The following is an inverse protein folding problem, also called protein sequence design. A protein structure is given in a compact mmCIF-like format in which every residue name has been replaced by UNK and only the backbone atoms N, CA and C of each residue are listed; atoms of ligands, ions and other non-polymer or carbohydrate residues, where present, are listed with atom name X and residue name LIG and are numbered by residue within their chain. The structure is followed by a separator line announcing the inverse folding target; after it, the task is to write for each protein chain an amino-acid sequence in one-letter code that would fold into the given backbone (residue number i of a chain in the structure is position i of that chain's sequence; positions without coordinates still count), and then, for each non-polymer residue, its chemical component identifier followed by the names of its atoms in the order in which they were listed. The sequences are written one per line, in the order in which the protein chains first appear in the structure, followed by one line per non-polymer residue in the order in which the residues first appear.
data_IF_199253459710
#
_entry.id   IF_199253459710
#
_cell.length_a   1.000
_cell.length_b   1.000
_cell.length_c   1.000
_cell.angle_alpha   90.00
_cell.angle_beta   90.00
_cell.angle_gamma   90.00
#
_symmetry.space_group_name_H-M   'P 1'
#
loop_
_entity.id
_entity.type
_entity.pdbx_description
1 polymer ?
#
# COMPACT_ATOMS: atom_id res chain seq x y z
N UNK A 1 33.43 -2.76 -16.24
CA UNK A 1 33.59 -1.81 -15.66
C UNK A 1 33.70 -1.93 -14.32
N UNK A 2 33.50 -2.81 -13.56
CA UNK A 2 32.95 -2.60 -12.41
C UNK A 2 32.93 -1.44 -11.41
N UNK A 3 32.57 -0.39 -11.70
CA UNK A 3 32.75 0.45 -10.54
C UNK A 3 31.96 0.28 -9.48
N UNK A 4 31.17 -0.74 -9.15
CA UNK A 4 30.90 -0.88 -7.71
C UNK A 4 29.99 0.08 -7.01
N UNK A 5 29.45 0.88 -8.48
CA UNK A 5 29.16 2.30 -7.82
C UNK A 5 27.75 2.59 -8.89
N UNK A 6 26.54 2.05 -8.20
CA UNK A 6 25.38 1.64 -9.23
C UNK A 6 24.26 2.66 -8.53
N UNK A 7 23.73 3.82 -9.17
CA UNK A 7 23.18 4.46 -8.82
C UNK A 7 21.54 3.76 -8.47
N UNK A 8 20.53 4.04 -7.63
CA UNK A 8 19.50 3.06 -7.40
C UNK A 8 18.40 3.53 -7.97
N UNK A 9 17.82 2.34 -9.01
CA UNK A 9 17.47 2.27 -10.00
C UNK A 9 17.74 1.60 -11.12
N UNK A 10 19.78 2.02 -11.51
CA UNK A 10 20.10 1.43 -12.54
C UNK A 10 20.66 -0.04 -12.29
N UNK A 11 21.08 -0.27 -11.16
CA UNK A 11 21.47 -1.69 -10.73
C UNK A 11 20.68 -2.49 -11.41
N UNK A 12 21.11 -3.19 -12.14
CA UNK A 12 20.60 -4.72 -13.62
C UNK A 12 19.82 -5.79 -11.92
N UNK A 13 20.28 -5.58 -11.02
CA UNK A 13 20.12 -6.91 -10.15
C UNK A 13 18.31 -5.99 -9.58
N UNK A 14 18.08 -4.63 -9.59
CA UNK A 14 17.17 -4.28 -9.27
C UNK A 14 16.45 -3.70 -10.25
N UNK A 15 16.37 -4.11 -11.16
CA UNK A 15 15.66 -3.72 -12.62
C UNK A 15 14.66 -5.20 -12.55
N UNK A 16 13.14 -4.57 -13.05
CA UNK A 16 12.42 -5.50 -13.35
C UNK A 16 12.28 -6.33 -14.87
N UNK A 17 12.16 -7.24 -15.09
CA UNK A 17 12.39 -7.42 -16.85
C UNK A 17 10.83 -7.20 -16.68
N UNK A 18 10.83 -6.63 -18.48
CA UNK A 18 10.03 -6.45 -19.11
C UNK A 18 8.92 -6.72 -19.26
N UNK A 19 8.75 -7.95 -19.43
CA UNK A 19 7.49 -9.18 -19.17
C UNK A 19 6.61 -8.58 -17.43
N UNK A 20 6.99 -8.10 -16.58
CA UNK A 20 6.73 -7.86 -15.71
C UNK A 20 6.29 -6.77 -15.04
N UNK A 21 6.80 -5.53 -16.15
CA UNK A 21 6.57 -4.01 -15.93
C UNK A 21 5.07 -3.62 -15.54
N UNK A 22 4.41 -4.30 -15.99
CA UNK A 22 2.96 -3.80 -16.66
C UNK A 22 1.95 -4.51 -15.83
N UNK A 23 1.17 -4.40 -14.34
CA UNK A 23 0.58 -5.19 -13.85
C UNK A 23 -0.75 -4.72 -13.78
N UNK A 24 -1.88 -5.57 -13.70
CA UNK A 24 -3.57 -5.06 -13.99
C UNK A 24 -3.88 -5.02 -12.54
N UNK A 25 -4.30 -4.24 -12.05
CA UNK A 25 -4.99 -4.03 -10.38
C UNK A 25 -6.56 -4.38 -10.68
N UNK A 26 -7.22 -4.96 -9.73
CA UNK A 26 -8.24 -5.66 -9.57
C UNK A 26 -8.87 -5.14 -7.96
N UNK A 27 -9.46 -4.22 -8.01
CA UNK A 27 -10.21 -3.89 -6.77
C UNK A 27 -11.78 -3.44 -6.89
N UNK A 28 -12.94 -3.82 -6.03
CA UNK A 28 -14.05 -3.40 -6.23
C UNK A 28 -14.25 -1.75 -6.03
N UNK A 29 -15.49 -1.42 -6.92
CA UNK A 29 -15.65 -0.07 -6.82
C UNK A 29 -16.48 0.30 -5.35
N UNK A 30 -15.49 0.98 -5.06
CA UNK A 30 -15.81 1.81 -3.94
C UNK A 30 -14.89 2.97 -3.57
N UNK A 31 -15.13 3.88 -2.21
CA UNK A 31 -14.49 5.19 -2.09
C UNK A 31 -12.81 4.33 -1.58
N UNK A 32 -13.37 3.74 -0.52
CA UNK A 32 -12.03 3.22 -0.07
C UNK A 32 -10.92 2.44 -1.23
N UNK A 33 -11.67 1.70 -1.76
CA UNK A 33 -10.46 0.80 -2.65
C UNK A 33 -9.99 1.92 -4.09
N UNK A 34 -10.99 2.86 -4.50
CA UNK A 34 -10.30 3.93 -4.73
C UNK A 34 -9.38 4.56 -4.13
N UNK A 35 -9.09 5.23 -2.93
CA UNK A 35 -7.76 5.34 -2.61
C UNK A 35 -6.51 4.80 -2.60
N UNK A 36 -7.21 3.94 -2.52
CA UNK A 36 -5.85 2.58 -1.69
C UNK A 36 -5.17 2.34 -3.20
N UNK A 37 -5.84 2.33 -4.33
CA UNK A 37 -6.11 1.91 -5.77
C UNK A 37 -4.79 3.12 -6.58
N UNK A 38 -5.66 4.71 -6.34
CA UNK A 38 -4.62 5.57 -6.47
C UNK A 38 -2.85 5.63 -5.89
N UNK A 39 -3.31 5.29 -4.13
CA UNK A 39 -1.55 4.82 -3.42
C UNK A 39 -0.57 4.02 -4.19
N UNK A 40 -1.23 2.43 -4.91
CA UNK A 40 -0.68 1.62 -5.29
C UNK A 40 -0.51 2.08 -6.76
N UNK A 41 -0.94 2.81 -7.51
CA UNK A 41 -0.85 3.30 -8.75
C UNK A 41 0.50 4.18 -8.75
N UNK A 42 0.37 4.94 -7.45
CA UNK A 42 1.22 6.09 -7.49
C UNK A 42 2.94 5.35 -6.75
N UNK A 43 2.66 4.47 -6.27
CA UNK A 43 4.28 3.90 -5.50
C UNK A 43 4.61 2.72 -6.95
N UNK A 44 3.91 2.38 -7.48
CA UNK A 44 4.41 1.52 -8.36
C UNK A 44 5.01 1.86 -9.81
N UNK A 45 4.61 3.76 -9.84
CA UNK A 45 4.63 4.27 -11.16
C UNK A 45 6.31 4.95 -10.62
N UNK A 46 6.69 5.21 -8.91
CA UNK A 46 7.43 5.53 -8.43
C UNK A 46 8.46 4.28 -8.77
N UNK A 47 8.17 3.28 -8.95
CA UNK A 47 9.52 2.16 -9.19
C UNK A 47 9.67 1.84 -10.57
N UNK A 48 8.78 2.64 -11.05
CA UNK A 48 8.71 2.57 -12.88
C UNK A 48 8.31 1.20 -13.69
N UNK A 49 6.87 0.92 -12.78
CA UNK A 49 6.00 0.00 -13.09
C UNK A 49 4.75 0.76 -13.69
N UNK A 50 4.07 0.00 -14.83
CA UNK A 50 3.04 0.79 -15.24
C UNK A 50 2.06 -0.09 -14.87
N UNK A 51 0.49 0.45 -15.18
CA UNK A 51 -0.26 -0.17 -14.16
C UNK A 51 -1.02 -0.39 -16.04
N UNK A 52 -2.07 -1.23 -16.01
CA UNK A 52 -3.11 -1.43 -17.02
C UNK A 52 -3.50 -3.23 -17.34
N UNK A 53 -3.88 -3.74 -18.30
CA UNK A 53 -4.15 -5.03 -18.88
C UNK A 53 -2.77 -5.73 -19.00
N UNK A 54 -2.45 -6.45 -17.93
CA UNK A 54 -1.71 -7.93 -18.22
C UNK A 54 -2.55 -9.61 -17.21
N UNK A 55 -1.34 -10.12 -17.48
CA UNK A 55 -1.07 -11.82 -16.98
C UNK A 55 -0.57 -11.07 -15.56
N UNK A 56 -0.27 -10.28 -15.01
CA UNK A 56 0.12 -9.91 -13.93
C UNK A 56 -0.65 -9.56 -13.28
N UNK A 57 -0.56 -9.86 -11.91
CA UNK A 57 -2.27 -8.95 -11.15
C UNK A 57 -1.80 -8.70 -9.84
N UNK A 58 -2.40 -7.90 -9.47
CA UNK A 58 -2.41 -7.69 -7.65
C UNK A 58 -4.35 -7.51 -7.94
N UNK A 59 -4.84 -8.35 -7.00
CA UNK A 59 -6.21 -8.06 -6.35
C UNK A 59 -6.48 -7.94 -5.07
N UNK A 60 -7.18 -6.99 -4.74
CA UNK A 60 -7.21 -6.50 -3.12
C UNK A 60 -8.81 -6.82 -3.18
N UNK A 61 -9.28 -7.50 -1.66
CA UNK A 61 -10.31 -8.12 -1.32
C UNK A 61 -10.37 -7.51 0.15
N UNK A 62 -11.67 -7.47 0.05
CA UNK A 62 -12.12 -7.44 2.14
C UNK A 62 -11.06 -6.29 2.79
N UNK A 63 -10.81 -5.01 1.98
CA UNK A 63 -10.32 -3.78 2.09
C UNK A 63 -11.52 -2.87 3.99
N UNK A 64 -10.90 -3.07 4.65
CA UNK A 64 -11.92 -3.06 5.89
C UNK A 64 -10.63 -2.08 6.84
N UNK A 65 -11.38 -1.07 7.17
CA UNK A 65 -10.96 0.23 8.44
C UNK A 65 -11.40 -0.12 9.69
N UNK A 66 -10.68 -0.27 10.51
CA UNK A 66 -11.00 -0.24 12.27
C UNK A 66 -10.63 1.40 12.73
N UNK A 67 -11.46 1.36 13.80
CA UNK A 67 -10.79 2.61 14.76
C UNK A 67 -11.30 1.53 16.06
N UNK A 68 -10.21 1.89 17.16
CA UNK A 68 -10.20 1.78 18.31
C UNK A 68 -9.76 2.41 19.38
N UNK A 69 -10.35 2.98 20.24
CA UNK A 69 -10.41 3.96 21.27
C UNK A 69 -9.76 2.35 22.60
N UNK A 70 -8.52 3.20 23.06
CA UNK A 70 -7.87 2.57 24.22
C UNK A 70 -7.97 3.91 25.28
N UNK A 71 -8.66 3.24 25.77
CA UNK A 71 -9.38 4.29 27.31
C UNK A 71 -8.31 4.06 28.55
N UNK A 72 -7.73 5.20 28.97
CA UNK A 72 -6.86 4.93 29.87
C UNK A 72 -6.83 6.60 30.78
N UNK A 73 -5.64 6.71 31.25
CA UNK A 73 -5.40 8.19 31.78
C UNK A 73 -5.27 8.83 30.74
N UNK A 74 -4.83 8.63 29.52
CA UNK A 74 -4.79 9.09 28.03
C UNK A 74 -5.04 8.18 27.08
N UNK A 75 -6.86 8.96 26.79
CA UNK A 75 -7.39 8.19 25.82
C UNK A 75 -6.32 7.89 24.34
N UNK A 76 -6.65 7.06 23.77
CA UNK A 76 -5.50 6.22 22.60
C UNK A 76 -6.54 6.18 21.39
N UNK A 77 -6.32 6.57 20.09
CA UNK A 77 -7.09 6.15 18.87
C UNK A 77 -6.18 5.61 18.19
N UNK A 78 -6.04 4.44 18.25
CA UNK A 78 -5.67 3.13 16.59
C UNK A 78 -6.40 3.36 15.96
N UNK A 79 -5.97 3.10 14.73
CA UNK A 79 -6.61 2.79 13.53
C UNK A 79 -6.01 2.24 12.44
N UNK A 80 -6.33 1.00 12.00
CA UNK A 80 -6.03 0.04 11.21
C UNK A 80 -6.78 0.04 9.67
N UNK A 81 -6.10 -0.15 8.88
CA UNK A 81 -5.93 -0.38 7.75
C UNK A 81 -5.97 -1.71 7.03
N UNK A 82 -6.79 -2.78 6.70
CA UNK A 82 -6.61 -4.34 6.08
C UNK A 82 -6.80 -4.52 5.43
N UNK A 83 -6.35 -5.53 4.35
CA UNK A 83 -6.93 -6.06 3.05
C UNK A 83 -6.27 -7.35 3.12
N UNK A 84 -6.83 -8.03 2.39
CA UNK A 84 -6.40 -9.45 1.77
C UNK A 84 -5.76 -9.09 0.17
N UNK A 85 -4.17 -9.99 -0.05
CA UNK A 85 -3.78 -9.26 -1.02
C UNK A 85 -3.47 -10.45 -1.99
N UNK A 86 -4.15 -10.69 -3.16
CA UNK A 86 -3.31 -11.51 -4.45
C UNK A 86 -2.31 -11.37 -5.55
N UNK A 87 -1.50 -11.21 -5.15
CA UNK A 87 -0.42 -10.96 -6.32
C UNK A 87 0.12 -12.19 -7.18
N UNK A 88 -0.11 -12.06 -8.27
CA UNK A 88 0.01 -13.36 -9.40
C UNK A 88 1.33 -12.16 -10.31
N UNK A 89 2.09 -12.79 -10.34
CA UNK A 89 3.38 -12.37 -11.44
C UNK A 89 4.40 -13.53 -11.37
N UNK A 90 4.82 -13.96 -12.56
CA UNK A 90 5.32 -14.92 -13.65
C UNK A 90 5.25 -16.49 -13.44
N UNK A 91 3.89 -16.67 -13.08
CA UNK A 91 3.60 -18.21 -12.94
C UNK A 91 3.12 -18.01 -11.22
N UNK A 92 3.43 -17.40 -10.50
CA UNK A 92 3.83 -17.55 -9.19
C UNK A 92 2.03 -16.97 -8.54
N UNK A 93 1.72 -17.24 -8.09
CA UNK A 93 0.51 -17.06 -6.97
C UNK A 93 0.56 -16.88 -5.33
N UNK A 94 0.63 -15.59 -4.66
CA UNK A 94 0.57 -15.18 -3.68
C UNK A 94 -0.71 -14.68 -3.05
N UNK A 95 -1.40 -15.00 -1.79
CA UNK A 95 -2.10 -14.54 -1.38
C UNK A 95 -1.63 -14.66 0.42
N UNK A 96 -2.01 -13.10 0.98
CA UNK A 96 -1.36 -12.27 1.95
C UNK A 96 -2.27 -11.72 2.39
N UNK A 97 -2.60 -11.63 3.70
CA UNK A 97 -3.66 -10.74 4.79
C UNK A 97 -2.13 -9.54 4.84
N UNK A 98 -2.91 -8.04 4.74
CA UNK A 98 -1.77 -6.73 4.68
C UNK A 98 -2.26 -6.02 5.99
N UNK A 99 -1.80 -5.25 6.63
CA UNK A 99 -2.25 -4.68 7.74
C UNK A 99 -1.26 -3.39 7.92
N UNK A 100 -1.50 -2.22 7.80
CA UNK A 100 -1.03 -0.88 8.86
C UNK A 100 -1.59 -0.63 9.32
N UNK A 101 -0.85 0.06 10.63
CA UNK A 101 -1.64 1.30 11.52
C UNK A 101 -1.26 2.12 12.10
N UNK A 102 -1.83 3.12 12.32
CA UNK A 102 -1.47 4.42 13.46
C UNK A 102 -2.30 5.01 14.99
N UNK A 103 -1.52 5.27 16.02
CA UNK A 103 -2.20 5.77 16.23
C UNK A 103 -1.68 6.99 17.03
N UNK A 104 -2.92 7.74 17.35
CA UNK A 104 -2.45 9.47 18.28
C UNK A 104 -3.57 9.14 19.23
N UNK A 105 -3.02 10.40 20.28
CA UNK A 105 -3.40 10.53 21.55
C UNK A 105 -5.21 11.32 21.49
N UNK A 106 -6.02 11.19 21.68
CA UNK A 106 -7.13 11.42 21.90
C UNK A 106 -6.73 12.92 23.01
N UNK A 107 -7.74 14.60 22.70
CA UNK A 107 -7.26 15.40 23.30
C UNK A 107 -9.07 15.88 22.78
N UNK A 108 -9.48 15.78 24.49
CA UNK A 108 -11.07 16.38 24.07
C UNK A 108 -11.02 17.84 24.05
N UNK A 109 -10.07 18.76 24.38
CA UNK A 109 -10.19 20.08 24.12
C UNK A 109 -9.83 20.64 22.78
N UNK A 110 -10.13 19.68 21.89
CA UNK A 110 -9.57 19.97 20.19
C UNK A 110 -10.92 19.38 19.66
N UNK A 111 -11.72 19.12 19.56
CA UNK A 111 -12.59 17.94 18.55
C UNK A 111 -12.48 18.19 17.41
N UNK A 112 -12.66 19.39 16.80
CA UNK A 112 -12.07 19.66 15.54
C UNK A 112 -10.37 19.38 14.72
N UNK A 113 -9.52 19.61 15.98
CA UNK A 113 -8.17 18.97 15.62
C UNK A 113 -8.42 17.24 15.80
N UNK A 114 -9.09 16.53 15.98
CA UNK A 114 -9.44 15.11 15.89
C UNK A 114 -9.82 14.68 14.98
N UNK A 115 -10.86 15.03 14.15
CA UNK A 115 -11.18 14.91 12.65
C UNK A 115 -10.30 15.15 12.16
N UNK A 116 -10.02 16.47 11.82
CA UNK A 116 -8.75 16.70 10.99
C UNK A 116 -7.53 15.60 10.93
N UNK A 117 -6.83 15.35 12.03
CA UNK A 117 -5.90 14.37 12.21
C UNK A 117 -6.16 13.27 11.90
N UNK A 118 -7.65 12.40 12.60
CA UNK A 118 -8.41 11.05 12.36
C UNK A 118 -8.06 10.92 10.06
N UNK A 119 -8.46 12.20 9.57
CA UNK A 119 -8.87 12.16 8.63
C UNK A 119 -7.77 12.01 7.62
N UNK A 120 -6.07 12.99 8.10
CA UNK A 120 -5.07 12.73 7.72
C UNK A 120 -4.31 10.99 8.07
N UNK A 121 -4.35 10.52 9.06
CA UNK A 121 -4.34 9.32 9.48
C UNK A 121 -4.47 8.57 8.46
N UNK A 122 -5.82 8.52 8.21
CA UNK A 122 -6.50 7.58 6.99
C UNK A 122 -5.77 7.76 5.66
N UNK A 123 -5.69 8.87 5.50
CA UNK A 123 -4.84 9.29 3.98
C UNK A 123 -3.47 8.68 4.03
N UNK A 124 -2.55 8.82 5.30
CA UNK A 124 -1.52 8.34 5.45
C UNK A 124 -1.63 6.74 5.30
N UNK A 125 -2.57 5.92 5.81
CA UNK A 125 -2.51 4.48 5.69
C UNK A 125 -2.86 4.00 4.71
N UNK A 126 -3.60 4.71 3.76
CA UNK A 126 -3.98 4.17 2.38
C UNK A 126 -2.89 4.46 1.62
N UNK A 127 -1.86 5.54 1.70
CA UNK A 127 -0.81 5.88 1.07
C UNK A 127 0.56 4.49 1.94
N UNK A 128 0.34 4.06 2.89
CA UNK A 128 1.41 3.04 3.29
C UNK A 128 0.99 1.56 3.07
N UNK A 129 0.01 1.56 2.66
CA UNK A 129 -0.64 0.28 2.40
C UNK A 129 -0.57 -0.04 0.82
N UNK A 130 -0.20 0.96 -0.12
CA UNK A 130 -0.27 1.20 -1.32
C UNK A 130 0.80 0.52 -1.89
N UNK A 131 1.90 1.50 -0.63
CA UNK A 131 3.57 1.28 -0.76
C UNK A 131 3.86 -0.23 -0.94
N UNK A 132 3.36 -0.68 0.80
CA UNK A 132 3.99 -1.75 0.97
C UNK A 132 3.11 -3.48 0.04
N UNK A 133 2.08 -2.99 -1.11
CA UNK A 133 1.28 -4.36 -1.82
C UNK A 133 2.74 -3.67 -2.66
N UNK A 134 3.07 -2.31 -3.56
CA UNK A 134 3.97 -2.32 -4.53
C UNK A 134 5.29 -2.70 -4.23
N UNK A 135 5.42 -2.71 -3.28
CA UNK A 135 7.13 -3.47 -2.77
C UNK A 135 6.69 -5.12 -2.60
N UNK A 136 5.61 -5.36 -2.58
CA UNK A 136 5.50 -6.76 -2.75
C UNK A 136 5.66 -7.16 -3.78
N UNK A 137 4.86 -6.82 -4.57
CA UNK A 137 4.77 -6.77 -6.12
C UNK A 137 6.32 -7.05 -7.10
N UNK A 138 7.03 -5.74 -6.63
CA UNK A 138 8.56 -5.65 -7.24
C UNK A 138 9.11 -6.81 -6.52
N UNK A 139 9.21 -7.29 -5.43
CA UNK A 139 10.24 -8.13 -4.52
C UNK A 139 9.92 -9.49 -5.32
N UNK A 140 8.70 -9.93 -5.96
CA UNK A 140 8.07 -11.09 -6.65
C UNK A 140 8.56 -11.60 -7.84
N UNK A 141 8.44 -9.96 -8.62
CA UNK A 141 8.69 -9.98 -10.35
C UNK A 141 10.28 -10.09 -10.03
N UNK A 142 11.58 -9.82 -9.14
CA UNK A 142 12.64 -9.74 -9.70
C UNK A 142 13.20 -11.35 -10.12
#
# INVERSE_FOLDING_TARGET
SGCGFALRGTDESLQIAPVYQTVQLSLDDSQENLHLKRAMTKHLELMHLNTGLSTNQIRVDNLRFRRYELVGILTEIRLVLSADVEITVGGKTITTPMQVEQSYQYNEASVVTLDQQGEESRGWLYDQLGERIAERYRAMAR
#
